data_IF_467305305020
#
_entry.id   IF_467305305020
#
_cell.length_a   1.000
_cell.length_b   1.000
_cell.length_c   1.000
_cell.angle_alpha   90.00
_cell.angle_beta   90.00
_cell.angle_gamma   90.00
#
_symmetry.space_group_name_H-M   'P 1'
#
loop_
_entity.id
_entity.type
_entity.pdbx_description
1 polymer ?
#
# COMPACT_ATOMS: atom_id res chain seq x y z
N UNK A 1 5.34 13.72 7.36
CA UNK A 1 5.85 13.59 9.11
C UNK A 1 5.95 15.24 10.05
N UNK A 2 4.91 15.00 10.47
CA UNK A 2 4.56 16.69 10.87
C UNK A 2 5.89 17.27 12.37
N UNK A 3 6.09 18.09 11.87
CA UNK A 3 6.56 19.29 12.78
C UNK A 3 8.51 18.59 12.62
N UNK A 4 8.97 17.88 11.87
CA UNK A 4 10.41 17.32 12.00
C UNK A 4 11.39 18.51 11.91
N UNK A 5 12.19 18.75 12.93
CA UNK A 5 13.46 19.42 12.99
C UNK A 5 14.28 19.05 12.51
N UNK A 6 14.71 17.72 12.97
CA UNK A 6 16.20 16.95 12.36
C UNK A 6 15.58 15.44 11.65
N UNK A 7 16.70 15.23 10.58
CA UNK A 7 16.85 14.42 10.04
C UNK A 7 18.24 13.52 10.07
N UNK A 8 18.27 11.86 10.23
CA UNK A 8 19.46 11.81 10.97
C UNK A 8 19.63 10.12 10.11
N UNK A 9 20.76 10.17 9.76
CA UNK A 9 21.12 8.31 9.05
C UNK A 9 22.60 7.85 10.08
N UNK A 10 22.04 6.79 10.86
CA UNK A 10 22.99 6.25 11.78
C UNK A 10 24.02 5.06 11.10
N UNK A 11 25.04 4.85 11.40
CA UNK A 11 25.88 3.85 10.85
C UNK A 11 26.36 2.77 12.09
N UNK A 12 25.93 2.22 12.21
CA UNK A 12 26.87 1.21 13.15
C UNK A 12 28.28 0.83 12.73
N UNK A 13 28.76 1.10 13.52
CA UNK A 13 30.59 0.55 14.01
C UNK A 13 31.09 -0.56 14.33
N UNK A 14 31.11 -1.12 12.76
CA UNK A 14 31.71 -2.19 12.46
C UNK A 14 33.06 -2.33 11.83
N UNK A 15 33.68 -2.05 12.65
CA UNK A 15 35.36 -1.85 12.30
C UNK A 15 35.45 -3.55 11.35
N UNK A 16 35.09 -4.58 11.35
CA UNK A 16 34.91 -5.83 9.89
C UNK A 16 34.71 -5.39 9.11
N UNK A 17 34.08 -4.27 8.85
CA UNK A 17 33.27 -3.68 7.47
C UNK A 17 33.71 -2.41 7.19
N UNK A 18 34.04 -1.75 7.50
CA UNK A 18 34.46 -0.25 7.59
C UNK A 18 35.05 0.11 8.72
N UNK A 19 36.13 0.94 8.19
CA UNK A 19 36.85 1.73 9.04
C UNK A 19 36.83 3.32 9.36
N UNK A 20 36.23 3.82 8.70
CA UNK A 20 35.86 4.73 9.31
C UNK A 20 35.10 6.04 8.12
N UNK A 21 34.23 6.90 8.49
CA UNK A 21 32.98 7.74 7.66
C UNK A 21 33.83 9.11 7.50
N UNK A 22 34.12 10.04 6.63
CA UNK A 22 34.73 10.82 6.51
C UNK A 22 33.73 11.59 5.58
N UNK A 23 34.12 13.09 4.43
CA UNK A 23 33.77 14.09 3.66
C UNK A 23 31.98 13.97 3.28
N UNK A 24 31.53 14.13 5.02
CA UNK A 24 30.16 14.56 5.22
C UNK A 24 29.95 15.91 4.54
N UNK A 25 29.02 15.86 3.37
CA UNK A 25 28.39 16.79 3.10
C UNK A 25 26.69 16.84 3.27
N UNK A 26 25.91 17.84 3.59
CA UNK A 26 24.73 17.95 3.08
C UNK A 26 24.00 19.28 2.90
N UNK A 27 23.09 18.95 1.69
CA UNK A 27 22.53 19.79 0.81
C UNK A 27 21.28 19.70 0.84
N UNK A 28 20.51 21.01 0.45
CA UNK A 28 19.21 21.18 0.18
C UNK A 28 18.96 21.13 -1.30
N UNK A 29 18.03 20.46 -2.19
CA UNK A 29 18.40 20.68 -3.74
C UNK A 29 16.74 21.19 -3.90
N UNK A 30 16.98 22.50 -4.19
CA UNK A 30 15.38 23.19 -4.54
C UNK A 30 15.88 23.32 -6.72
N UNK A 31 14.26 22.65 -7.14
CA UNK A 31 14.92 22.92 -8.52
C UNK A 31 16.33 22.62 -9.42
N UNK A 32 16.73 23.24 -9.91
CA UNK A 32 18.34 23.36 -10.07
C UNK A 32 18.95 23.69 -9.37
N UNK A 33 18.78 24.62 -7.85
CA UNK A 33 19.84 25.22 -6.67
C UNK A 33 20.20 24.13 -5.96
N UNK A 34 21.35 24.16 -5.44
CA UNK A 34 21.64 23.19 -4.47
C UNK A 34 22.60 23.83 -3.36
N UNK A 35 21.51 24.40 -2.32
CA UNK A 35 22.03 24.96 -1.20
C UNK A 35 22.97 23.98 -0.03
N UNK A 36 24.06 24.56 0.19
CA UNK A 36 24.91 23.48 0.88
C UNK A 36 24.35 23.68 2.20
N UNK A 37 24.21 23.20 3.65
CA UNK A 37 24.00 23.23 4.65
C UNK A 37 25.76 23.17 5.59
N UNK A 38 25.45 24.08 6.61
CA UNK A 38 26.88 24.64 7.56
C UNK A 38 27.41 23.21 8.88
N UNK A 39 28.62 22.80 7.95
CA UNK A 39 28.91 21.51 9.31
C UNK A 39 28.82 22.46 10.66
N UNK A 40 28.67 21.95 11.72
CA UNK A 40 28.97 22.13 13.48
C UNK A 40 29.24 21.03 13.53
N UNK A 41 30.38 21.16 14.63
CA UNK A 41 31.03 20.39 15.49
C UNK A 41 30.61 19.61 16.95
N UNK A 42 29.12 19.52 16.95
CA UNK A 42 28.25 19.36 18.29
C UNK A 42 27.72 18.28 18.05
N UNK A 43 26.91 17.40 18.99
CA UNK A 43 25.81 16.86 18.64
C UNK A 43 25.09 17.49 19.39
N UNK A 44 23.80 17.49 18.69
CA UNK A 44 22.50 18.45 19.33
C UNK A 44 21.31 17.44 18.69
N UNK A 45 20.22 17.27 19.72
CA UNK A 45 18.55 16.38 19.45
C UNK A 45 18.19 17.23 18.63
N UNK A 46 18.43 18.69 18.40
CA UNK A 46 17.67 19.76 17.43
C UNK A 46 18.72 20.37 17.03
N UNK A 47 18.84 19.71 15.82
CA UNK A 47 20.09 20.23 14.67
C UNK A 47 19.67 21.89 13.95
N UNK A 48 19.68 23.09 13.81
CA UNK A 48 19.53 24.02 13.62
C UNK A 48 19.54 23.94 12.21
N UNK A 49 18.04 24.61 11.45
CA UNK A 49 17.87 24.86 10.07
C UNK A 49 18.94 25.22 9.16
N UNK A 50 19.18 24.43 8.21
CA UNK A 50 20.40 23.90 7.09
C UNK A 50 21.53 24.11 8.01
N UNK A 51 21.63 23.30 9.09
CA UNK A 51 22.84 22.53 9.66
C UNK A 51 23.62 21.02 9.98
N UNK A 52 24.15 20.98 9.52
CA UNK A 52 24.30 19.18 10.04
C UNK A 52 25.45 19.08 10.78
N UNK A 53 25.44 17.83 11.36
CA UNK A 53 26.50 17.25 11.77
C UNK A 53 27.18 15.45 11.64
N UNK A 54 28.23 15.11 11.48
CA UNK A 54 29.04 13.78 11.38
C UNK A 54 30.10 13.72 12.24
N UNK A 55 29.63 12.95 12.99
CA UNK A 55 30.61 12.23 14.11
C UNK A 55 30.01 10.91 14.69
N UNK A 56 30.79 11.03 15.73
CA UNK A 56 30.54 9.72 16.62
C UNK A 56 29.21 10.37 17.29
N UNK A 57 27.79 9.52 17.81
CA UNK A 57 26.97 9.85 18.90
C UNK A 57 27.79 9.17 20.13
N UNK A 58 26.71 9.14 21.05
CA UNK A 58 26.69 8.56 22.28
C UNK A 58 27.12 7.21 22.43
N UNK A 59 25.78 6.42 21.46
CA UNK A 59 26.21 5.13 21.30
C UNK A 59 27.71 4.74 20.90
N UNK A 60 28.10 5.03 20.45
CA UNK A 60 29.45 4.95 19.85
C UNK A 60 29.16 4.98 18.25
N UNK A 61 27.77 4.81 17.60
CA UNK A 61 27.80 5.03 16.29
C UNK A 61 28.33 6.21 15.40
N UNK A 62 28.46 6.19 13.97
CA UNK A 62 28.34 7.18 13.53
C UNK A 62 27.61 7.70 12.68
N UNK A 63 26.80 9.21 13.21
CA UNK A 63 25.94 9.74 13.21
C UNK A 63 25.82 11.08 12.06
N UNK A 64 25.55 10.99 10.90
CA UNK A 64 24.99 12.14 10.25
C UNK A 64 23.68 12.84 10.29
N UNK A 65 23.04 13.87 11.20
CA UNK A 65 22.11 14.26 11.20
C UNK A 65 22.21 15.95 10.79
N UNK A 66 21.05 16.93 10.37
CA UNK A 66 20.89 17.88 9.51
C UNK A 66 19.37 18.05 10.12
N UNK A 67 19.26 19.66 10.15
CA UNK A 67 18.21 20.28 10.50
C UNK A 67 17.63 20.74 9.49
N UNK A 68 15.74 20.12 9.13
CA UNK A 68 15.34 20.47 8.05
C UNK A 68 14.07 21.87 8.61
N UNK A 69 13.76 22.07 9.65
CA UNK A 69 13.20 22.80 9.96
C UNK A 69 11.48 22.76 9.30
N UNK A 70 11.42 21.40 8.63
CA UNK A 70 9.46 21.21 8.30
C UNK A 70 8.90 21.49 9.49
N UNK A 71 7.81 22.47 8.97
CA UNK A 71 6.67 22.88 9.67
C UNK A 71 5.24 22.06 8.87
N UNK A 72 4.18 22.54 9.36
CA UNK A 72 3.21 21.80 8.51
C UNK A 72 2.75 22.11 6.96
N UNK A 73 3.24 23.32 6.74
CA UNK A 73 3.34 23.83 5.32
C UNK A 73 4.15 23.54 4.12
N UNK A 74 5.46 22.59 4.83
CA UNK A 74 6.10 22.18 4.45
C UNK A 74 5.93 21.31 3.21
N UNK A 75 6.03 21.59 2.02
CA UNK A 75 6.02 20.99 0.78
C UNK A 75 7.14 19.91 0.60
N UNK A 76 7.13 19.43 -0.52
CA UNK A 76 8.00 18.14 -0.59
C UNK A 76 9.13 18.91 -0.93
N UNK A 77 10.41 17.76 0.30
CA UNK A 77 11.96 18.45 0.80
C UNK A 77 12.58 17.47 -0.36
N UNK A 78 13.73 17.95 -1.02
CA UNK A 78 14.11 17.37 -1.19
C UNK A 78 16.28 17.13 -0.83
N UNK A 79 16.61 16.46 -0.07
CA UNK A 79 18.09 16.39 0.28
C UNK A 79 19.17 15.59 -0.18
N UNK A 80 20.18 15.92 -0.24
CA UNK A 80 21.33 15.42 -0.89
C UNK A 80 22.60 15.52 0.29
N UNK A 81 22.74 13.62 0.83
CA UNK A 81 23.52 13.67 1.71
C UNK A 81 24.90 12.67 1.19
N UNK A 82 26.16 13.23 0.90
CA UNK A 82 27.47 12.83 0.42
C UNK A 82 28.26 12.48 2.13
N UNK A 83 28.69 11.22 1.36
CA UNK A 83 30.27 10.75 2.34
C UNK A 83 31.44 9.65 2.20
N UNK A 84 31.65 9.48 2.47
CA UNK A 84 32.89 8.67 1.54
C UNK A 84 32.94 7.84 3.23
N UNK A 85 32.59 6.17 2.58
CA UNK A 85 33.44 5.23 3.98
C UNK A 85 34.45 4.39 3.46
N UNK A 86 35.52 4.35 4.26
CA UNK A 86 37.14 4.43 4.35
C UNK A 86 37.01 2.68 4.52
N UNK A 87 37.32 1.85 3.53
CA UNK A 87 37.70 0.30 3.94
C UNK A 87 36.94 -0.19 3.64
N UNK A 88 35.41 0.22 2.71
CA UNK A 88 34.45 -0.53 2.98
C UNK A 88 34.45 -2.07 1.89
N UNK A 89 35.23 -2.20 1.18
CA UNK A 89 35.28 -2.69 0.06
C UNK A 89 36.72 -4.13 0.66
N UNK A 90 36.22 -5.41 0.39
CA UNK A 90 37.17 -6.42 0.84
C UNK A 90 37.85 -7.02 0.01
N UNK A 91 39.31 -7.04 -0.28
CA UNK A 91 40.11 -7.71 -1.48
C UNK A 91 40.52 -9.03 -0.94
N UNK A 92 39.99 -10.07 -1.52
CA UNK A 92 40.45 -11.01 -1.50
C UNK A 92 41.44 -11.51 -2.51
N UNK A 93 41.78 -12.93 -2.72
CA UNK A 93 42.98 -12.95 -3.89
C UNK A 93 41.96 -13.07 -5.28
N UNK A 94 41.09 -13.48 -5.02
CA UNK A 94 40.08 -13.75 -6.50
C UNK A 94 39.05 -13.03 -7.10
N UNK A 95 38.46 -12.43 -5.86
CA UNK A 95 37.56 -11.50 -5.69
C UNK A 95 37.69 -10.20 -4.91
N UNK A 96 37.16 -9.25 -4.98
CA UNK A 96 36.75 -8.12 -4.22
C UNK A 96 35.27 -7.95 -4.07
N UNK A 97 35.38 -7.52 -2.54
CA UNK A 97 33.62 -7.92 -1.84
C UNK A 97 33.35 -6.34 -1.61
N UNK A 98 31.83 -6.06 -1.92
CA UNK A 98 31.53 -4.77 -1.19
C UNK A 98 30.29 -5.12 -0.49
N UNK A 99 30.03 -5.68 0.67
CA UNK A 99 28.83 -6.08 1.42
C UNK A 99 28.69 -4.74 2.10
N UNK A 100 27.35 -3.87 2.01
CA UNK A 100 27.04 -2.64 2.28
C UNK A 100 25.63 -2.60 2.34
N UNK A 101 25.09 -2.44 3.44
CA UNK A 101 23.50 -1.96 4.10
C UNK A 101 23.60 -0.48 4.07
N UNK A 102 22.55 -0.31 2.76
CA UNK A 102 22.61 1.27 2.21
C UNK A 102 21.22 1.59 3.51
N UNK A 103 20.37 0.86 3.78
CA UNK A 103 18.96 1.25 4.48
C UNK A 103 19.06 -0.07 6.29
N UNK A 104 19.34 0.61 6.45
CA UNK A 104 19.25 0.04 8.11
C UNK A 104 18.04 -0.22 8.43
N UNK A 105 17.81 -1.25 9.27
CA UNK A 105 16.11 -1.66 10.18
C UNK A 105 15.67 0.02 11.28
N UNK A 106 16.49 0.61 11.59
CA UNK A 106 16.69 1.79 12.19
C UNK A 106 15.51 2.80 11.34
N UNK A 107 15.44 2.47 10.05
CA UNK A 107 15.03 3.38 8.84
C UNK A 107 13.55 3.26 8.83
N UNK A 108 12.69 4.42 9.75
CA UNK A 108 11.45 4.43 10.26
C UNK A 108 9.90 5.27 9.96
N UNK A 109 10.86 5.37 7.91
CA UNK A 109 10.20 5.72 6.82
C UNK A 109 9.42 4.63 6.21
N UNK A 110 8.27 4.64 5.08
CA UNK A 110 7.73 4.06 4.56
C UNK A 110 8.75 5.04 3.30
N UNK A 111 8.80 3.77 2.31
CA UNK A 111 9.34 4.84 0.90
C UNK A 111 8.58 4.01 -0.08
N UNK A 112 8.06 4.78 -1.00
CA UNK A 112 7.61 4.14 -2.51
C UNK A 112 8.41 3.71 -3.23
N UNK A 113 9.35 3.94 -3.18
CA UNK A 113 10.89 3.88 -4.42
C UNK A 113 11.78 3.67 -3.85
N UNK A 114 12.55 3.26 -3.68
CA UNK A 114 14.52 3.31 -3.32
C UNK A 114 15.11 2.35 -4.63
N UNK A 115 16.02 3.25 -4.74
CA UNK A 115 16.73 3.14 -6.37
C UNK A 115 17.96 3.75 -5.94
N UNK A 116 19.29 2.61 -6.44
CA UNK A 116 20.70 2.95 -6.44
C UNK A 116 21.21 2.51 -7.52
N UNK A 117 22.53 2.72 -7.54
CA UNK A 117 23.13 2.86 -9.18
C UNK A 117 24.49 2.54 -8.09
N UNK A 118 25.37 1.75 -7.99
CA UNK A 118 27.07 1.23 -7.78
C UNK A 118 27.42 1.40 -9.24
N UNK A 119 28.86 1.84 -8.90
CA UNK A 119 30.10 2.56 -9.88
C UNK A 119 30.92 1.85 -9.80
N UNK A 120 31.36 1.27 -10.55
CA UNK A 120 32.63 0.57 -10.12
C UNK A 120 33.84 1.49 -10.88
N UNK A 121 34.95 1.64 -10.21
CA UNK A 121 36.08 2.56 -10.64
C UNK A 121 36.41 2.75 -12.12
N UNK A 122 36.49 0.99 -12.66
CA UNK A 122 36.89 0.77 -13.88
C UNK A 122 35.81 -0.75 -14.38
N UNK A 123 36.25 -1.00 -15.62
CA UNK A 123 35.12 -2.12 -16.18
C UNK A 123 36.10 -3.12 -15.98
N UNK A 124 34.91 -4.27 -15.88
CA UNK A 124 35.00 -5.71 -15.50
C UNK A 124 35.26 -6.06 -17.02
N UNK A 125 35.77 -7.41 -17.31
CA UNK A 125 35.83 -7.88 -18.77
C UNK A 125 34.52 -8.42 -19.05
N UNK A 126 33.49 -8.51 -18.52
CA UNK A 126 32.39 -9.11 -18.71
C UNK A 126 31.39 -8.54 -17.86
N UNK A 127 29.93 -8.55 -17.88
CA UNK A 127 29.38 -8.26 -16.88
C UNK A 127 28.93 -9.58 -15.90
N UNK A 128 28.91 -10.69 -16.93
CA UNK A 128 29.13 -11.94 -15.63
C UNK A 128 30.33 -12.00 -15.05
N UNK A 129 31.17 -11.44 -14.89
CA UNK A 129 32.36 -11.27 -13.78
C UNK A 129 31.72 -10.62 -12.75
N UNK A 130 30.84 -9.70 -12.67
CA UNK A 130 30.10 -9.07 -11.90
C UNK A 130 29.03 -9.85 -10.95
N UNK A 131 29.46 -10.12 -10.07
CA UNK A 131 28.04 -11.15 -9.15
C UNK A 131 27.23 -10.05 -8.53
N UNK A 132 26.05 -9.99 -8.11
CA UNK A 132 25.05 -9.22 -6.98
C UNK A 132 23.81 -9.94 -6.37
N UNK A 133 23.87 -9.82 -5.59
CA UNK A 133 22.69 -10.23 -4.66
C UNK A 133 22.40 -8.66 -3.59
N UNK A 134 20.78 -8.67 -3.51
CA UNK A 134 20.44 -7.82 -3.09
C UNK A 134 19.46 -8.62 -2.28
N UNK A 135 19.68 -8.48 -0.50
CA UNK A 135 18.96 -8.97 0.84
C UNK A 135 17.96 -8.00 1.61
N UNK A 136 16.93 -8.04 1.33
CA UNK A 136 15.56 -7.39 1.88
C UNK A 136 14.57 -8.15 2.90
N UNK A 137 14.18 -7.95 3.36
CA UNK A 137 13.08 -8.99 4.27
C UNK A 137 12.04 -9.11 3.16
N UNK A 138 11.79 -8.81 2.57
CA UNK A 138 10.06 -8.64 1.44
C UNK A 138 10.67 -9.37 -0.15
N UNK A 139 11.28 -9.23 -0.15
CA UNK A 139 11.83 -9.55 -1.67
C UNK A 139 11.41 -8.83 -2.73
N UNK A 140 11.08 -7.47 -2.50
CA UNK A 140 9.91 -6.84 -3.09
C UNK A 140 11.03 -5.62 -4.45
N UNK A 141 12.39 -5.99 -4.05
CA UNK A 141 13.26 -5.78 -4.75
C UNK A 141 14.37 -6.28 -6.20
N UNK A 142 14.64 -5.38 -7.08
CA UNK A 142 15.08 -6.20 -7.68
C UNK A 142 16.71 -5.54 -7.81
N UNK A 143 17.61 -6.64 -8.51
CA UNK A 143 19.04 -5.89 -8.78
C UNK A 143 19.99 -6.72 -9.73
N UNK A 144 20.86 -5.93 -10.56
CA UNK A 144 21.33 -6.41 -12.03
C UNK A 144 23.06 -5.69 -12.38
N UNK A 145 23.58 -5.99 -12.64
CA UNK A 145 24.64 -5.69 -13.81
C UNK A 145 23.93 -4.92 -15.43
N UNK A 146 24.18 -3.44 -14.67
CA UNK A 146 23.34 -3.25 -16.13
C UNK A 146 24.20 -2.92 -17.29
N UNK A 147 25.62 -2.55 -16.56
CA UNK A 147 27.28 -2.75 -17.54
C UNK A 147 28.12 -3.24 -17.15
N UNK A 148 29.26 -3.73 -17.58
CA UNK A 148 30.55 -4.10 -16.96
C UNK A 148 31.13 -3.34 -16.00
N UNK A 149 30.71 -2.24 -15.30
CA UNK A 149 30.74 -1.33 -13.85
C UNK A 149 29.92 -0.64 -13.59
N UNK A 150 28.62 -0.67 -14.09
CA UNK A 150 27.57 -0.02 -13.26
C UNK A 150 26.36 -1.37 -12.78
N UNK A 151 26.01 -1.49 -11.56
CA UNK A 151 25.04 -2.09 -10.89
C UNK A 151 23.95 -1.36 -10.56
N UNK A 152 22.91 -1.44 -11.13
CA UNK A 152 21.10 -0.92 -10.18
C UNK A 152 20.50 -1.72 -9.45
N UNK A 153 20.14 -1.14 -8.64
CA UNK A 153 18.70 -2.01 -7.53
C UNK A 153 17.77 -0.88 -7.48
N UNK A 154 16.64 -1.93 -6.95
CA UNK A 154 15.26 -0.99 -6.89
C UNK A 154 14.69 -1.80 -5.95
N UNK A 155 13.93 -1.24 -5.04
CA UNK A 155 13.10 -2.21 -4.02
C UNK A 155 11.88 -0.67 -4.06
N UNK A 156 10.66 -1.51 -4.28
CA UNK A 156 9.39 -0.84 -4.32
C UNK A 156 8.79 -0.97 -3.15
N UNK A 157 7.62 -0.09 -2.78
CA UNK A 157 6.59 0.05 -1.29
C UNK A 157 7.91 -0.56 -0.12
N UNK A 158 8.45 0.03 0.21
CA UNK A 158 9.68 -0.51 1.33
C UNK A 158 9.02 0.13 2.42
N UNK A 159 8.96 -0.30 3.54
CA UNK A 159 8.13 -0.23 4.73
C UNK A 159 9.16 0.23 5.95
N UNK A 160 8.83 0.93 6.64
CA UNK A 160 9.58 1.20 8.13
C UNK A 160 9.80 -0.43 8.60
N UNK A 161 11.25 -0.14 9.45
CA UNK A 161 12.05 -0.94 10.26
C UNK A 161 12.22 -2.33 9.35
N UNK A 162 12.74 -2.17 8.07
CA UNK A 162 13.22 -2.86 7.48
C UNK A 162 14.85 -2.40 6.73
N UNK A 163 15.18 -3.04 6.17
CA UNK A 163 16.82 -2.96 5.65
C UNK A 163 16.92 -3.53 4.17
N UNK A 164 17.77 -2.74 3.21
CA UNK A 164 18.29 -3.04 2.14
C UNK A 164 19.93 -2.89 2.05
N UNK A 165 20.38 -4.21 1.90
CA UNK A 165 21.82 -5.02 1.91
C UNK A 165 22.11 -5.32 0.84
N UNK A 166 23.66 -5.02 0.05
CA UNK A 166 23.54 -5.52 -1.27
C UNK A 166 24.85 -5.95 -0.75
N UNK A 167 24.92 -7.36 -1.65
CA UNK A 167 26.99 -7.72 -1.73
C UNK A 167 26.63 -7.90 -3.38
N UNK A 168 28.00 -7.71 -3.70
CA UNK A 168 28.59 -7.27 -4.90
C UNK A 168 30.04 -7.77 -4.55
N UNK A 169 30.45 -9.10 -5.71
CA UNK A 169 31.95 -9.59 -5.93
C UNK A 169 32.21 -8.86 -7.52
N UNK A 170 33.23 -8.65 -7.58
CA UNK A 170 34.04 -7.92 -8.51
C UNK A 170 35.09 -8.41 -8.70
N UNK A 171 35.91 -8.75 -9.99
CA UNK A 171 37.47 -8.67 -10.12
C UNK A 171 38.08 -8.03 -9.38
N UNK A 172 39.35 -8.37 -9.08
CA UNK A 172 40.67 -7.80 -8.03
C UNK A 172 41.14 -6.79 -8.63
N UNK A 173 41.24 -6.68 -10.27
CA UNK A 173 41.86 -5.89 -11.06
C UNK A 173 41.11 -4.43 -11.12
N UNK A 174 39.88 -4.58 -10.65
CA UNK A 174 39.65 -3.27 -11.03
C UNK A 174 39.62 -2.25 -9.15
N UNK A 175 39.89 -2.72 -8.42
CA UNK A 175 40.29 -1.92 -7.39
C UNK A 175 42.28 -1.73 -6.89
N UNK A 176 42.48 -0.78 -7.26
CA UNK A 176 43.99 -0.86 -6.73
C UNK A 176 44.67 -0.96 -5.42
N UNK A 177 43.32 -0.22 -4.37
CA UNK A 177 43.86 -0.44 -3.51
C UNK A 177 42.72 -1.20 -2.29
N UNK A 178 43.04 -1.83 -1.30
CA UNK A 178 41.64 -1.59 -0.05
C UNK A 178 42.64 -1.71 0.93
N UNK A 179 42.04 -1.34 2.29
CA UNK A 179 42.60 -1.67 3.73
C UNK A 179 42.20 -2.33 4.13
N UNK A 180 41.60 -3.44 3.55
CA UNK A 180 41.11 -4.52 4.18
C UNK A 180 41.09 -5.56 2.51
N UNK A 181 42.51 -6.30 3.06
CA UNK A 181 43.26 -7.22 2.26
C UNK A 181 43.65 -8.49 2.52
N UNK A 182 43.10 -9.72 2.37
CA UNK A 182 42.72 -11.05 2.67
C UNK A 182 43.68 -12.02 1.58
N UNK A 183 44.28 -13.04 2.07
CA UNK A 183 45.11 -13.73 1.22
C UNK A 183 43.97 -14.95 1.11
N UNK A 184 42.91 -15.14 1.37
CA UNK A 184 42.24 -16.43 1.08
C UNK A 184 41.26 -16.19 -0.24
N UNK A 185 40.62 -17.33 -0.59
CA UNK A 185 39.72 -16.99 -1.80
C UNK A 185 38.36 -17.25 -1.10
N UNK A 186 37.37 -16.33 -1.97
CA UNK A 186 36.50 -16.19 -1.09
C UNK A 186 34.78 -16.03 -2.04
N UNK A 187 35.23 -16.15 -3.56
CA UNK A 187 34.10 -16.41 -4.56
C UNK A 187 33.14 -17.97 -4.51
N UNK A 188 33.45 -18.65 -3.96
CA UNK A 188 32.75 -20.48 -3.62
C UNK A 188 32.04 -19.93 -2.02
N UNK A 189 32.54 -19.72 -1.29
CA UNK A 189 32.29 -19.37 0.03
C UNK A 189 30.92 -18.74 -0.27
N UNK A 190 30.80 -17.23 -0.95
CA UNK A 190 30.09 -16.04 -0.72
C UNK A 190 28.75 -17.02 -2.19
N UNK A 191 29.28 -17.28 -3.16
CA UNK A 191 28.35 -18.22 -3.72
C UNK A 191 27.18 -19.69 -2.85
N UNK A 192 27.87 -20.25 -2.38
CA UNK A 192 27.25 -21.42 -1.36
C UNK A 192 26.27 -20.42 -0.32
N UNK A 193 27.01 -19.80 0.56
CA UNK A 193 26.05 -18.73 1.17
C UNK A 193 24.88 -18.30 0.68
N UNK A 194 25.08 -17.23 -0.56
CA UNK A 194 23.77 -16.96 -0.90
C UNK A 194 22.71 -17.64 -1.51
N UNK A 195 23.34 -18.91 -1.90
CA UNK A 195 22.79 -20.34 -2.54
C UNK A 195 21.78 -20.87 -1.17
N UNK A 196 22.27 -21.08 -0.21
CA UNK A 196 21.51 -21.39 1.18
C UNK A 196 20.59 -19.96 1.43
N UNK A 197 20.90 -19.12 1.42
CA UNK A 197 20.11 -17.50 1.63
C UNK A 197 19.01 -17.75 0.81
N UNK A 198 19.20 -18.07 -0.87
CA UNK A 198 18.36 -17.98 -1.78
C UNK A 198 17.41 -19.54 -1.95
N UNK A 199 17.53 -20.36 -1.14
CA UNK A 199 16.50 -21.37 -0.88
C UNK A 199 15.80 -21.19 0.05
N UNK A 200 16.35 -20.58 1.13
CA UNK A 200 15.59 -20.79 2.16
C UNK A 200 14.53 -19.83 1.91
N UNK A 201 14.76 -18.10 1.57
CA UNK A 201 13.74 -17.71 1.02
C UNK A 201 12.81 -18.26 -0.33
N UNK A 202 13.07 -18.51 -0.94
CA UNK A 202 12.02 -19.41 -1.68
C UNK A 202 10.95 -20.47 -1.05
N UNK A 203 11.53 -21.07 -0.37
CA UNK A 203 11.16 -21.73 1.13
C UNK A 203 9.94 -21.45 1.62
N UNK A 204 10.49 -19.69 2.28
CA UNK A 204 9.67 -19.00 2.86
C UNK A 204 8.12 -18.45 2.24
N UNK A 205 8.77 -17.83 0.78
CA UNK A 205 7.80 -17.61 -0.34
C UNK A 205 6.71 -18.91 -0.77
N UNK A 206 7.29 -20.37 -0.72
CA UNK A 206 6.33 -21.14 -0.98
C UNK A 206 5.34 -21.39 0.07
N UNK A 207 5.94 -21.17 1.46
CA UNK A 207 5.28 -21.34 2.45
C UNK A 207 4.21 -20.57 2.94
N UNK A 208 4.90 -19.21 2.46
CA UNK A 208 3.45 -18.19 2.55
C UNK A 208 2.18 -18.24 1.64
N UNK A 209 2.71 -18.60 -0.19
CA UNK A 209 1.50 -18.46 -0.88
C UNK A 209 0.87 -19.65 -0.86
N UNK A 210 1.53 -21.00 0.11
CA UNK A 210 0.37 -22.01 0.33
C UNK A 210 -0.54 -21.47 1.81
N UNK A 211 -0.33 -20.83 2.27
CA UNK A 211 -0.88 -20.26 3.53
C UNK A 211 -2.12 -19.41 2.88
N UNK A 212 -1.41 -18.75 1.90
CA UNK A 212 -2.50 -17.56 1.91
C UNK A 212 -3.42 -18.49 0.69
N UNK A 213 -3.37 -19.20 0.16
CA UNK A 213 -4.13 -20.05 -0.77
C UNK A 213 -4.80 -20.62 0.33
N UNK A 214 -4.52 -21.35 1.09
CA UNK A 214 -5.62 -21.70 2.34
C UNK A 214 -6.20 -21.16 2.81
N UNK A 215 -6.14 -19.86 3.07
CA UNK A 215 -6.56 -18.92 3.95
C UNK A 215 -7.82 -18.16 2.88
N UNK A 216 -7.58 -17.84 1.42
CA UNK A 216 -8.45 -17.54 0.24
C UNK A 216 -9.36 -18.81 0.30
N UNK A 217 -9.08 -20.25 0.00
CA UNK A 217 -9.80 -21.30 -0.11
C UNK A 217 -10.94 -21.05 1.21
N UNK A 218 -10.45 -21.22 2.66
CA UNK A 218 -11.68 -20.70 3.89
C UNK A 218 -12.33 -20.10 3.94
N UNK A 219 -11.69 -18.68 3.43
CA UNK A 219 -13.15 -17.39 3.38
C UNK A 219 -13.84 -17.95 2.42
N UNK A 220 -13.63 -18.55 0.68
CA UNK A 220 -14.55 -18.62 -0.13
C UNK A 220 -15.67 -19.94 0.64
N UNK A 221 -14.72 -21.10 1.32
CA UNK A 221 -15.99 -21.72 1.77
C UNK A 221 -16.75 -21.35 2.48
N UNK A 222 -16.30 -20.34 3.58
CA UNK A 222 -17.49 -19.30 4.73
C UNK A 222 -18.44 -18.34 4.10
N UNK A 223 -18.12 -17.87 2.98
CA UNK A 223 -18.84 -17.36 2.30
C UNK A 223 -20.53 -18.48 1.42
N UNK A 224 -19.60 -19.13 1.05
CA UNK A 224 -20.62 -20.28 -0.08
C UNK A 224 -22.00 -20.97 1.56
N UNK A 225 -20.96 -20.82 2.44
CA UNK A 225 -21.96 -21.01 3.47
C UNK A 225 -23.04 -20.20 4.13
N UNK A 226 -22.41 -19.23 4.24
CA UNK A 226 -23.60 -18.25 4.27
C UNK A 226 -24.28 -17.65 3.79
N UNK A 227 -23.91 -17.67 2.16
CA UNK A 227 -24.85 -17.78 0.71
C UNK A 227 -26.17 -18.83 0.78
N UNK A 228 -25.21 -20.02 1.00
CA UNK A 228 -26.35 -21.36 1.30
C UNK A 228 -27.47 -21.34 2.44
N UNK A 229 -27.18 -20.51 3.72
CA UNK A 229 -27.92 -20.27 4.89
C UNK A 229 -29.01 -18.94 4.37
N UNK A 230 -28.66 -18.02 3.46
CA UNK A 230 -29.59 -16.91 3.26
C UNK A 230 -30.15 -17.75 2.38
N UNK A 231 -29.97 -18.25 1.45
CA UNK A 231 -30.61 -18.79 0.50
C UNK A 231 -32.01 -19.93 0.44
N UNK A 232 -31.74 -20.64 1.91
CA UNK A 232 -32.86 -21.28 2.66
C UNK A 232 -33.77 -20.72 3.18
N UNK A 233 -33.18 -19.76 3.80
CA UNK A 233 -34.06 -18.78 4.71
C UNK A 233 -35.13 -18.30 3.74
N UNK A 234 -34.82 -17.62 2.46
CA UNK A 234 -35.35 -17.17 1.46
C UNK A 234 -36.26 -17.96 0.79
N UNK A 235 -36.02 -19.49 0.36
CA UNK A 235 -36.84 -20.32 0.08
C UNK A 235 -37.88 -20.34 1.32
N UNK A 236 -37.59 -20.56 2.38
CA UNK A 236 -38.47 -20.66 3.22
C UNK A 236 -39.77 -19.45 3.37
N UNK A 237 -39.34 -18.63 3.47
CA UNK A 237 -40.16 -17.18 3.23
C UNK A 237 -41.20 -17.25 2.36
N UNK A 238 -40.17 -17.46 1.08
CA UNK A 238 -41.04 -17.73 -0.26
C UNK A 238 -42.53 -19.08 -0.35
N UNK A 239 -41.94 -19.92 0.25
CA UNK A 239 -42.70 -21.00 0.62
C UNK A 239 -44.27 -21.02 1.60
N UNK A 240 -43.58 -19.72 2.61
CA UNK A 240 -44.82 -19.53 3.65
C UNK A 240 -45.44 -18.43 2.39
N UNK A 241 -45.04 -17.44 1.78
CA UNK A 241 -45.91 -16.54 1.21
C UNK A 241 -46.79 -17.42 0.13
N UNK A 242 -46.27 -17.87 -0.14
CA UNK A 242 -47.41 -18.97 -1.51
C UNK A 242 -48.55 -19.95 -1.14
N UNK A 243 -48.12 -20.29 0.38
CA UNK A 243 -49.46 -20.64 0.88
C UNK A 243 -50.16 -19.74 1.57
N UNK A 244 -49.71 -18.84 1.72
CA UNK A 244 -50.95 -17.59 2.59
C UNK A 244 -51.32 -16.70 0.95
N UNK A 245 -51.06 -17.34 -0.32
CA UNK A 245 -51.83 -16.66 -1.17
C UNK A 245 -52.49 -17.69 -1.75
N UNK A 246 -52.45 -18.77 -1.35
CA UNK A 246 -53.32 -19.92 -2.05
C UNK A 246 -54.82 -19.09 -1.17
N UNK A 247 -55.20 -18.26 -2.37
CA UNK A 247 -56.54 -17.84 -2.09
C UNK A 247 -57.66 -18.70 -3.20
N UNK A 248 -58.40 -19.87 -2.60
CA UNK A 248 -59.31 -20.11 -2.58
C UNK A 248 -60.52 -19.39 -3.15
N UNK A 249 -61.16 -19.16 -4.25
CA UNK A 249 -61.68 -17.81 -4.45
C UNK A 249 -63.80 -19.05 -4.31
N UNK A 250 -63.90 -18.73 -2.69
CA UNK A 250 -65.40 -19.38 -2.33
C UNK A 250 -66.33 -19.31 -2.96
N UNK A 251 -66.33 -18.12 -3.78
CA UNK A 251 -67.72 -18.11 -5.04
C UNK A 251 -67.75 -17.45 -6.13
N UNK A 252 -67.90 -17.68 -7.04
CA UNK A 252 -67.91 -17.02 -8.28
C UNK A 252 -68.68 -15.52 -8.33
N UNK A 253 -68.56 -14.93 -7.83
CA UNK A 253 -69.14 -13.76 -7.71
C UNK A 253 -69.26 -12.33 -9.20
N UNK A 254 -69.91 -12.47 -10.04
CA UNK A 254 -70.16 -11.75 -11.31
C UNK A 254 -69.97 -10.19 -10.95
N UNK A 255 -70.03 -9.87 -9.70
CA UNK A 255 -69.77 -8.30 -9.26
C UNK A 255 -69.57 -8.05 -8.65
N UNK A 256 -68.07 -7.16 -7.84
CA UNK A 256 -67.86 -7.19 -6.36
C UNK A 256 -68.02 -5.59 -6.50
N UNK A 257 -68.87 -4.98 -5.83
CA UNK A 257 -69.18 -3.25 -5.01
C UNK A 257 -67.74 -2.93 -4.57
N UNK A 258 -67.67 -3.67 -3.20
CA UNK A 258 -66.97 -3.41 -2.64
C UNK A 258 -65.35 -3.99 -2.56
N UNK A 259 -64.16 -3.52 -2.42
CA UNK A 259 -62.88 -3.97 -1.84
C UNK A 259 -62.35 -4.86 -1.61
N UNK A 260 -61.93 -5.50 -2.11
CA UNK A 260 -61.83 -7.19 -1.42
C UNK A 260 -61.19 -7.71 -0.05
N UNK A 261 -60.33 -6.57 0.76
CA UNK A 261 -59.96 -6.25 2.13
C UNK A 261 -60.48 -5.01 2.42
N UNK A 262 -60.65 -5.01 3.56
CA UNK A 262 -61.66 -3.84 4.72
C UNK A 262 -60.28 -2.88 4.72
N UNK A 263 -59.16 -3.50 4.47
CA UNK A 263 -57.86 -2.37 4.44
C UNK A 263 -57.47 -2.32 3.75
N UNK A 264 -57.40 -2.72 2.69
CA UNK A 264 -56.64 -2.80 0.93
C UNK A 264 -56.41 -1.73 0.58
N UNK A 265 -54.83 -0.40 0.50
CA UNK A 265 -54.78 1.08 0.36
C UNK A 265 -55.33 1.02 -1.70
N UNK A 266 -55.39 1.75 -2.33
CA UNK A 266 -55.76 1.43 -4.09
C UNK A 266 -54.51 1.32 -4.48
N UNK A 267 -53.35 1.37 -3.77
CA UNK A 267 -52.31 1.27 -4.47
C UNK A 267 -51.75 -0.99 -4.65
N UNK A 268 -52.00 -1.19 -2.74
CA UNK A 268 -52.17 -2.47 -3.03
C UNK A 268 -53.06 -3.43 -4.04
N UNK A 269 -54.48 -2.26 -4.02
CA UNK A 269 -55.47 -3.11 -4.92
C UNK A 269 -55.03 -3.51 -6.53
N UNK A 270 -54.43 -2.54 -6.73
CA UNK A 270 -53.54 -1.48 -8.32
C UNK A 270 -52.74 -3.52 -8.34
N UNK A 271 -51.95 -2.84 -7.42
CA UNK A 271 -50.65 -4.09 -7.55
C UNK A 271 -51.20 -5.62 -7.46
N UNK A 272 -52.07 -6.33 -6.83
CA UNK A 272 -53.01 -7.41 -6.80
C UNK A 272 -53.37 -7.46 -8.50
N UNK A 273 -54.04 -6.55 -9.10
CA UNK A 273 -54.86 -7.15 -10.31
C UNK A 273 -53.59 -7.21 -10.96
N UNK A 274 -52.60 -6.20 -11.36
CA UNK A 274 -51.19 -6.37 -12.20
C UNK A 274 -50.74 -7.53 -12.67
N UNK A 275 -50.32 -8.36 -10.97
CA UNK A 275 -49.57 -9.37 -11.11
C UNK A 275 -50.14 -10.18 -12.19
N UNK A 276 -51.44 -10.11 -12.81
CA UNK A 276 -51.89 -11.30 -14.15
C UNK A 276 -51.96 -10.70 -15.51
N UNK A 277 -51.42 -9.28 -14.99
CA UNK A 277 -51.12 -8.46 -16.09
C UNK A 277 -49.61 -7.78 -16.36
N UNK A 278 -49.37 -8.09 -16.84
CA UNK A 278 -47.37 -8.21 -16.87
C UNK A 278 -46.93 -6.77 -17.32
N UNK A 279 -47.67 -5.34 -17.27
CA UNK A 279 -47.30 -3.86 -17.62
C UNK A 279 -47.98 -3.25 -17.12
N UNK A 280 -47.66 -2.75 -15.96
CA UNK A 280 -48.08 -0.96 -15.42
C UNK A 280 -47.92 0.34 -16.60
N UNK A 281 -49.12 0.99 -17.27
CA UNK A 281 -48.76 1.96 -18.17
C UNK A 281 -48.83 2.74 -17.52
N UNK A 282 -48.30 3.86 -18.03
CA UNK A 282 -48.08 5.37 -16.69
C UNK A 282 -49.45 6.05 -16.82
N UNK A 283 -50.13 5.64 -17.50
CA UNK A 283 -51.45 6.36 -16.94
C UNK A 283 -52.30 5.50 -15.94
N UNK A 284 -51.85 4.24 -15.89
CA UNK A 284 -52.17 3.71 -14.40
C UNK A 284 -51.45 3.94 -13.42
N UNK A 285 -50.17 4.34 -13.24
CA UNK A 285 -49.55 5.29 -12.23
C UNK A 285 -50.08 6.40 -12.03
N UNK A 286 -50.52 7.10 -12.79
CA UNK A 286 -51.05 7.87 -12.63
C UNK A 286 -52.52 8.29 -11.88
N UNK A 287 -53.60 6.68 -12.15
CA UNK A 287 -54.70 6.32 -11.70
C UNK A 287 -54.08 6.24 -9.79
N UNK A 288 -53.33 5.78 -9.71
CA UNK A 288 -52.84 5.28 -8.17
C UNK A 288 -52.41 6.02 -7.96
N UNK A 289 -51.85 7.21 -8.23
CA UNK A 289 -51.69 8.16 -7.53
C UNK A 289 -52.73 9.06 -7.31
N UNK A 290 -53.64 9.61 -7.80
CA UNK A 290 -54.82 10.23 -7.73
C UNK A 290 -55.58 9.28 -6.54
N UNK A 291 -56.08 7.92 -6.77
CA UNK A 291 -56.72 7.47 -5.80
C UNK A 291 -55.77 7.23 -4.61
N UNK A 292 -54.94 6.93 -4.52
CA UNK A 292 -53.94 7.32 -3.22
C UNK A 292 -54.22 8.52 -2.43
N UNK A 293 -54.15 10.26 -3.36
CA UNK A 293 -54.53 10.99 -2.64
C UNK A 293 -55.74 11.36 -1.74
N UNK A 294 -56.64 10.46 -2.92
CA UNK A 294 -58.32 10.59 -2.34
C UNK A 294 -58.06 9.70 -1.17
N UNK A 295 -57.73 8.80 -1.16
CA UNK A 295 -57.97 7.59 0.22
C UNK A 295 -57.25 8.91 1.55
N UNK A 296 -56.70 9.18 0.98
CA UNK A 296 -55.47 9.67 2.40
C UNK A 296 -56.37 11.11 2.83
N UNK A 297 -56.88 12.04 1.70
CA UNK A 297 -57.54 12.72 2.14
C UNK A 297 -59.10 12.83 2.90
N UNK A 298 -59.67 11.18 2.30
CA UNK A 298 -60.88 10.46 3.02
C UNK A 298 -60.71 9.98 4.32
N UNK A 299 -59.33 9.63 4.46
CA UNK A 299 -58.93 9.48 5.78
C UNK A 299 -58.25 10.57 6.42
N UNK A 300 -58.50 11.76 6.48
CA UNK A 300 -58.30 13.08 6.79
C UNK A 300 -56.82 13.34 7.11
N UNK A 301 -56.16 12.71 6.27
CA UNK A 301 -54.29 12.89 6.52
C UNK A 301 -53.97 13.94 6.00
N UNK A 302 -54.79 14.24 4.64
CA UNK A 302 -54.60 15.07 3.77
C UNK A 302 -55.58 16.03 3.52
N UNK A 303 -56.02 17.52 3.05
CA UNK A 303 -56.85 18.10 2.58
C UNK A 303 -56.17 18.73 1.58
N UNK A 304 -57.82 19.05 0.06
CA UNK A 304 -57.02 19.89 -0.93
C UNK A 304 -57.86 21.60 -0.51
N UNK A 305 -57.27 22.08 -1.16
CA UNK A 305 -57.67 23.78 -0.74
C UNK A 305 -57.15 24.09 -2.56
N UNK A 306 -58.29 24.94 -3.03
CA UNK A 306 -57.81 25.48 -3.93
C UNK A 306 -56.59 26.47 -4.05
N UNK A 307 -55.85 26.56 -4.95
CA UNK A 307 -54.57 28.08 -4.44
C UNK A 307 -55.33 29.20 -4.93
N UNK A 308 -55.45 29.99 -4.07
CA UNK A 308 -55.84 30.99 -4.62
C UNK A 308 -54.85 32.18 -5.22
N UNK A 309 -54.13 32.09 -6.01
CA UNK A 309 -53.40 32.92 -7.09
C UNK A 309 -53.08 31.94 -8.62
N UNK A 310 -53.63 30.72 -8.62
CA UNK A 310 -53.92 29.90 -10.09
C UNK A 310 -54.82 28.40 -9.72
N UNK A 311 -56.34 28.64 -10.12
CA UNK A 311 -57.33 27.81 -9.56
C UNK A 311 -57.09 26.52 -10.82
N UNK A 312 -55.95 26.10 -11.45
CA UNK A 312 -55.25 25.15 -12.15
C UNK A 312 -55.07 24.43 -11.40
N UNK A 313 -54.08 25.15 -10.29
CA UNK A 313 -53.67 24.00 -9.36
C UNK A 313 -54.46 24.20 -8.12
N UNK A 314 -54.35 22.61 -7.07
CA UNK A 314 -54.62 22.73 -5.92
C UNK A 314 -53.81 22.15 -5.22
N UNK A 315 -53.71 23.04 -4.02
CA UNK A 315 -52.60 22.63 -2.78
C UNK A 315 -53.09 21.59 -2.05
N UNK A 316 -52.32 20.88 -1.40
CA UNK A 316 -52.27 19.33 -0.77
C UNK A 316 -51.60 20.00 0.20
N UNK A 317 -52.43 20.05 2.07
CA UNK A 317 -52.12 20.36 2.80
C UNK A 317 -52.30 19.21 4.11
#
# INVERSE_FOLDING_TARGET
>A
IENTNTLFKTFKTDKSKYSSITDVRVSEIDGNNEKQFTKIDSLMYHVTKQCYYGMQNDDGNFEIAWGVGLDDSSANKKYKISYKVNDAIAKYKDYAELYWQFIGNDFEINCKKITGTILLPQNANSKEDIKVWGHTEYLNGEIYAESTNKIKFEVNNFRAGRYVEIRTLFPTSIITVSGRTYSTERLDDVISEETVWANEANARRKKAEGTKKLATAIFVIVICIVDFGIAKKALKILKEAEERVKFEPTQELEYFREIPRKNATPAQAVYVYNEELSDVSTNQMGNIFSATLLDLSLKKYINFEENPNDKKYINIR
#
